data_IF_044392222444
#
_entry.id   IF_044392222444
#
_cell.length_a   1.000
_cell.length_b   1.000
_cell.length_c   1.000
_cell.angle_alpha   90.00
_cell.angle_beta   90.00
_cell.angle_gamma   90.00
#
_symmetry.space_group_name_H-M   'P 1'
#
loop_
_entity.id
_entity.type
_entity.pdbx_description
1 polymer ?
#
# COMPACT_ATOMS: atom_id res chain seq x y z
N UNK A 1 29.87 12.90 -17.24
CA UNK A 1 28.61 12.80 -18.30
C UNK A 1 28.56 14.66 -18.30
N UNK A 2 28.41 15.32 -19.09
CA UNK A 2 28.02 16.80 -19.03
C UNK A 2 26.51 16.72 -18.56
N UNK A 3 26.23 18.22 -18.13
CA UNK A 3 24.95 18.37 -17.97
C UNK A 3 24.65 20.33 -17.73
N UNK A 4 23.61 20.74 -17.74
CA UNK A 4 23.17 22.11 -17.55
C UNK A 4 24.51 22.90 -16.67
N UNK A 5 24.65 21.64 -15.33
CA UNK A 5 25.69 22.24 -14.62
C UNK A 5 27.27 22.51 -14.99
N UNK A 6 27.28 21.69 -16.19
CA UNK A 6 28.73 20.77 -16.74
C UNK A 6 29.66 19.96 -16.60
N UNK A 7 30.27 19.77 -16.49
CA UNK A 7 30.92 18.37 -15.81
C UNK A 7 30.50 17.61 -14.44
N UNK A 8 30.00 16.52 -14.77
CA UNK A 8 29.43 15.63 -13.68
C UNK A 8 29.57 14.17 -13.86
N UNK A 9 29.50 13.79 -12.59
CA UNK A 9 30.44 12.29 -12.39
C UNK A 9 29.15 11.47 -11.89
N UNK A 10 28.62 10.42 -12.85
CA UNK A 10 27.93 9.31 -12.73
C UNK A 10 28.07 8.29 -12.20
N UNK A 11 27.87 7.34 -11.59
CA UNK A 11 28.53 5.73 -10.32
C UNK A 11 27.43 5.37 -10.90
N UNK A 12 27.75 3.93 -11.23
CA UNK A 12 27.46 2.96 -11.35
C UNK A 12 26.36 3.01 -13.26
N UNK A 13 27.54 3.28 -13.53
CA UNK A 13 26.41 4.04 -15.42
C UNK A 13 26.74 3.44 -16.10
N UNK A 14 27.38 2.18 -16.20
CA UNK A 14 28.19 1.12 -17.26
C UNK A 14 26.47 0.13 -16.97
N UNK A 15 25.68 -0.20 -17.99
CA UNK A 15 24.98 -0.99 -18.11
C UNK A 15 25.73 -2.37 -18.39
N UNK A 16 27.05 -2.76 -18.76
CA UNK A 16 27.48 -3.78 -18.62
C UNK A 16 27.92 -4.28 -17.46
N UNK A 17 28.47 -4.07 -16.68
CA UNK A 17 28.49 -4.88 -15.15
C UNK A 17 28.00 -3.55 -13.89
N UNK A 18 26.26 -3.79 -13.97
CA UNK A 18 25.45 -3.16 -13.31
C UNK A 18 26.04 -3.58 -11.41
N UNK A 19 26.69 -2.48 -10.48
CA UNK A 19 26.57 -2.81 -9.17
C UNK A 19 25.19 -2.92 -8.56
N UNK A 20 25.33 -4.10 -7.83
CA UNK A 20 23.66 -4.37 -7.33
C UNK A 20 23.83 -4.89 -5.93
N UNK A 21 22.96 -4.20 -5.04
CA UNK A 21 23.17 -4.92 -3.53
C UNK A 21 21.92 -5.84 -3.33
N UNK A 22 22.13 -6.65 -2.49
CA UNK A 22 21.58 -7.95 -1.55
C UNK A 22 20.76 -7.47 -0.34
N UNK A 23 21.34 -6.61 0.46
CA UNK A 23 20.81 -6.57 1.55
C UNK A 23 20.64 -5.05 2.15
N UNK A 24 19.38 -4.38 2.68
CA UNK A 24 20.17 -2.98 3.14
C UNK A 24 20.81 -3.12 3.95
N UNK A 25 20.77 -1.83 4.64
CA UNK A 25 21.68 -1.33 5.60
C UNK A 25 22.42 -0.30 5.11
N UNK A 26 22.93 0.80 5.89
CA UNK A 26 24.14 2.00 5.44
C UNK A 26 25.17 1.67 4.70
N UNK A 27 25.89 0.50 5.62
CA UNK A 27 27.16 0.03 5.36
C UNK A 27 27.38 -1.60 3.53
N UNK A 28 26.21 -1.21 3.29
CA UNK A 28 25.62 -2.11 2.00
C UNK A 28 25.78 -1.17 0.60
N UNK A 29 25.35 0.64 0.74
CA UNK A 29 25.15 1.06 -0.14
C UNK A 29 26.52 2.14 -0.34
N UNK A 30 25.79 2.85 -1.42
CA UNK A 30 27.30 3.99 -2.00
C UNK A 30 27.62 4.85 -0.84
N UNK A 31 28.54 4.80 -0.18
CA UNK A 31 29.31 6.18 0.39
C UNK A 31 30.51 7.07 0.23
N UNK A 32 30.19 7.98 0.18
CA UNK A 32 31.36 9.09 -0.62
C UNK A 32 31.88 10.34 0.44
N UNK A 33 32.83 10.56 0.58
CA UNK A 33 32.98 11.51 1.55
C UNK A 33 33.84 12.77 -0.02
N UNK A 34 33.21 13.57 -0.12
CA UNK A 34 33.21 14.94 -0.90
C UNK A 34 33.79 16.04 -0.82
N UNK A 35 34.72 16.84 -1.00
CA UNK A 35 35.10 17.99 -1.06
C UNK A 35 34.47 19.03 -2.27
N UNK A 36 33.93 20.18 -1.82
CA UNK A 36 33.55 20.65 -2.61
C UNK A 36 34.02 21.73 -2.90
N UNK A 37 35.45 22.01 -2.39
CA UNK A 37 36.28 23.19 -3.18
C UNK A 37 35.93 24.87 -3.06
N UNK A 38 35.15 25.29 -2.11
CA UNK A 38 34.56 26.41 -1.83
C UNK A 38 35.17 27.56 -2.41
N UNK A 39 36.69 27.82 -1.90
CA UNK A 39 37.93 28.11 -2.83
C UNK A 39 37.88 28.30 -3.89
N UNK A 40 37.64 27.80 -4.58
CA UNK A 40 37.64 27.62 -6.06
C UNK A 40 36.53 27.95 -7.06
N UNK A 41 35.52 28.73 -6.09
CA UNK A 41 34.13 29.15 -6.34
C UNK A 41 34.34 30.72 -7.37
N UNK A 42 33.73 30.27 -8.32
CA UNK A 42 33.74 31.89 -9.10
C UNK A 42 33.23 32.99 -8.29
N UNK A 43 33.96 33.98 -7.91
CA UNK A 43 33.88 35.04 -7.63
C UNK A 43 32.41 35.76 -8.33
N UNK A 44 30.82 36.20 -7.10
CA UNK A 44 30.19 36.76 -7.76
C UNK A 44 30.32 37.94 -7.84
N UNK A 45 30.30 38.74 -8.77
CA UNK A 45 30.27 40.12 -8.92
C UNK A 45 28.56 40.85 -9.63
N UNK A 46 27.96 40.28 -9.74
CA UNK A 46 26.92 40.40 -10.73
C UNK A 46 25.80 39.11 -11.11
N UNK A 47 24.40 39.46 -10.33
CA UNK A 47 23.52 37.80 -10.53
C UNK A 47 23.46 37.92 -11.88
N UNK A 48 23.14 36.86 -12.64
CA UNK A 48 22.82 36.56 -13.60
C UNK A 48 22.12 35.26 -13.64
N UNK A 49 21.45 34.58 -14.47
CA UNK A 49 20.20 33.16 -14.75
C UNK A 49 21.06 32.16 -14.59
N UNK A 50 22.49 32.55 -14.42
CA UNK A 50 23.64 31.19 -14.72
C UNK A 50 24.47 31.30 -13.48
N UNK A 51 24.76 32.09 -12.22
CA UNK A 51 24.87 32.39 -10.69
C UNK A 51 24.19 32.05 -9.72
N UNK A 52 24.51 30.98 -9.44
CA UNK A 52 24.46 30.15 -7.82
C UNK A 52 24.65 30.61 -6.99
N UNK A 53 23.93 31.05 -6.21
CA UNK A 53 24.30 31.85 -4.77
C UNK A 53 24.37 30.32 -3.95
N UNK A 54 24.05 29.18 -4.20
CA UNK A 54 24.18 28.00 -3.43
C UNK A 54 25.53 27.15 -3.09
N UNK A 55 26.00 27.05 -2.56
CA UNK A 55 27.00 25.69 -1.78
C UNK A 55 26.37 24.19 -1.81
N UNK A 56 27.16 23.84 -2.68
CA UNK A 56 27.07 22.08 -2.22
C UNK A 56 26.74 21.50 -3.46
N UNK A 57 26.52 20.09 -3.73
CA UNK A 57 26.35 19.50 -4.80
C UNK A 57 24.68 19.57 -4.58
N UNK A 58 24.12 18.90 -6.22
CA UNK A 58 23.18 18.36 -6.85
C UNK A 58 23.41 16.84 -6.98
N UNK A 59 22.31 15.58 -6.89
CA UNK A 59 22.46 14.21 -6.97
C UNK A 59 20.90 13.92 -7.50
N UNK A 60 21.31 13.38 -8.61
CA UNK A 60 20.18 12.69 -9.24
C UNK A 60 19.98 10.98 -9.08
N UNK A 61 19.14 10.34 -8.25
CA UNK A 61 19.40 9.04 -8.57
C UNK A 61 18.36 8.79 -9.75
N UNK A 62 18.53 7.54 -10.66
CA UNK A 62 17.97 7.22 -11.76
C UNK A 62 18.54 6.23 -12.64
N UNK A 63 17.41 5.60 -13.26
CA UNK A 63 17.68 4.14 -14.04
C UNK A 63 19.20 4.03 -14.62
N UNK A 64 19.46 3.02 -14.86
CA UNK A 64 20.39 3.34 -15.84
C UNK A 64 20.59 3.46 -17.44
N UNK A 65 19.26 3.33 -17.67
CA UNK A 65 18.85 3.48 -18.81
C UNK A 65 18.37 4.96 -19.18
N UNK A 66 17.85 5.79 -18.36
CA UNK A 66 17.20 7.07 -18.14
C UNK A 66 18.84 7.84 -18.07
N UNK A 67 18.74 9.20 -19.07
CA UNK A 67 19.85 9.86 -18.99
C UNK A 67 19.86 11.25 -17.73
N UNK A 68 20.44 11.64 -17.34
CA UNK A 68 20.57 12.46 -16.22
C UNK A 68 19.89 14.15 -16.82
N UNK A 69 18.64 14.46 -15.76
CA UNK A 69 18.28 15.31 -15.78
C UNK A 69 17.83 16.33 -14.64
N UNK A 70 19.47 16.32 -14.32
CA UNK A 70 19.52 17.20 -13.18
C UNK A 70 18.79 18.27 -11.94
N UNK A 71 18.69 19.26 -13.56
CA UNK A 71 18.25 20.63 -12.93
C UNK A 71 16.69 20.36 -12.81
N UNK A 72 15.96 19.83 -13.08
CA UNK A 72 15.05 19.41 -12.68
C UNK A 72 14.30 18.47 -11.59
N UNK A 73 15.51 16.86 -11.69
CA UNK A 73 14.69 16.27 -11.06
C UNK A 73 15.89 16.08 -10.01
N UNK A 74 17.09 16.82 -10.30
CA UNK A 74 18.05 16.67 -8.71
C UNK A 74 17.87 17.25 -7.21
N UNK A 75 18.33 16.49 -6.28
CA UNK A 75 18.14 17.21 -5.14
C UNK A 75 19.46 17.72 -4.95
N UNK A 76 19.23 18.43 -3.63
CA UNK A 76 20.58 19.61 -3.08
C UNK A 76 20.95 18.51 -1.99
N UNK A 77 22.69 18.03 -1.99
CA UNK A 77 23.00 17.82 -0.42
C UNK A 77 23.77 18.95 0.11
N UNK A 78 24.07 19.46 1.05
CA UNK A 78 24.76 20.66 1.63
C UNK A 78 25.65 19.85 2.25
N UNK A 79 26.85 20.69 2.12
CA UNK A 79 28.61 20.57 2.81
C UNK A 79 28.07 20.47 4.30
N UNK A 80 29.06 19.86 5.09
CA UNK A 80 29.22 19.96 6.44
C UNK A 80 27.79 19.17 6.86
N UNK A 81 27.23 18.31 6.33
CA UNK A 81 26.86 17.11 6.84
C UNK A 81 27.12 15.63 6.40
N UNK A 82 26.92 15.18 6.95
CA UNK A 82 26.39 13.40 6.49
C UNK A 82 25.06 13.62 5.94
N UNK A 83 24.59 13.30 4.55
CA UNK A 83 23.19 13.24 4.40
C UNK A 83 23.10 11.61 3.99
N UNK A 84 22.07 11.05 4.73
CA UNK A 84 21.49 9.60 4.41
C UNK A 84 20.14 9.79 3.26
N UNK A 85 20.07 8.81 2.59
CA UNK A 85 19.31 8.99 1.10
C UNK A 85 18.78 7.43 1.64
N UNK A 86 17.90 7.39 2.52
CA UNK A 86 17.27 5.90 2.00
C UNK A 86 16.28 5.85 0.87
N UNK A 87 16.22 4.90 0.30
CA UNK A 87 15.60 4.55 -1.17
C UNK A 87 14.67 3.45 -0.83
N UNK A 88 13.89 3.71 -2.22
CA UNK A 88 12.66 2.48 -2.47
C UNK A 88 12.79 2.28 -3.89
N UNK A 89 13.49 0.90 -4.68
CA UNK A 89 12.69 0.67 -5.81
C UNK A 89 11.44 0.81 -6.02
N UNK A 90 11.07 1.16 -7.33
CA UNK A 90 9.70 1.30 -7.53
C UNK A 90 9.20 1.00 -8.50
N UNK A 91 8.54 -0.71 -9.60
CA UNK A 91 8.81 -0.94 -10.60
C UNK A 91 7.32 -0.39 -10.87
N UNK A 92 7.23 0.31 -11.91
CA UNK A 92 5.89 0.53 -12.09
C UNK A 92 5.36 0.53 -13.43
N UNK A 93 4.52 -0.30 -14.10
CA UNK A 93 3.64 -0.94 -15.35
C UNK A 93 2.33 -0.53 -15.42
N UNK A 94 2.51 0.40 -16.57
CA UNK A 94 1.40 1.34 -17.48
C UNK A 94 0.83 0.60 -17.98
N UNK A 95 -0.65 0.39 -18.23
CA UNK A 95 -1.62 0.53 -19.66
C UNK A 95 -1.59 0.79 -20.51
N UNK A 96 -1.22 0.45 -21.68
CA UNK A 96 -1.82 1.00 -23.00
C UNK A 96 -3.31 1.58 -23.13
N UNK A 97 -3.29 1.96 -24.60
CA UNK A 97 -4.67 2.36 -25.12
C UNK A 97 -5.62 0.90 -25.39
N UNK A 98 -6.70 0.65 -24.56
CA UNK A 98 -7.66 1.80 -24.47
C UNK A 98 -7.27 1.95 -22.64
N UNK A 99 -7.13 1.18 -22.31
CA UNK A 99 -6.76 1.38 -20.71
C UNK A 99 -5.83 2.23 -20.21
N UNK A 100 -4.97 2.85 -20.75
CA UNK A 100 -4.33 3.72 -20.80
C UNK A 100 -3.71 5.23 -21.49
N UNK A 101 -2.02 5.50 -21.18
CA UNK A 101 -1.30 6.06 -22.13
C UNK A 101 0.06 5.97 -22.28
N UNK A 102 0.04 5.04 -22.34
CA UNK A 102 1.73 4.88 -22.29
C UNK A 102 2.31 4.32 -23.81
N UNK A 103 3.60 4.37 -23.57
CA UNK A 103 3.85 4.56 -24.73
C UNK A 103 4.96 2.90 -24.98
N UNK A 104 4.61 2.18 -25.51
CA UNK A 104 5.32 0.89 -25.25
C UNK A 104 6.43 0.68 -26.12
N UNK A 105 7.35 0.00 -25.86
CA UNK A 105 8.97 -0.09 -25.48
C UNK A 105 9.32 -0.45 -27.38
N UNK A 106 8.43 -0.78 -28.40
CA UNK A 106 8.71 -1.26 -30.10
C UNK A 106 8.78 0.08 -30.91
N UNK A 107 8.29 1.46 -30.49
CA UNK A 107 8.70 2.46 -31.07
C UNK A 107 9.88 2.60 -31.59
N UNK A 108 10.09 3.77 -32.34
CA UNK A 108 11.64 4.13 -32.49
C UNK A 108 12.51 4.91 -31.82
N UNK A 109 13.63 4.56 -31.59
CA UNK A 109 14.55 5.05 -30.29
C UNK A 109 14.63 6.80 -31.12
N UNK A 110 15.07 7.39 -29.80
CA UNK A 110 15.76 9.02 -30.31
C UNK A 110 16.82 8.97 -30.15
N UNK A 111 17.30 9.10 -31.89
CA UNK A 111 18.90 9.50 -31.84
C UNK A 111 19.94 9.86 -30.79
N UNK A 112 20.34 9.46 -30.42
CA UNK A 112 21.55 9.34 -29.50
C UNK A 112 20.74 8.92 -28.07
N UNK A 113 19.85 8.12 -27.82
CA UNK A 113 20.13 7.73 -26.90
C UNK A 113 19.45 5.86 -26.59
N UNK A 114 20.28 5.01 -25.71
CA UNK A 114 19.65 4.06 -26.44
C UNK A 114 18.27 3.21 -25.94
N UNK A 115 17.56 3.81 -25.56
CA UNK A 115 16.57 3.46 -24.60
C UNK A 115 15.22 5.35 -24.71
N UNK A 116 14.13 4.56 -25.05
CA UNK A 116 13.10 5.51 -24.25
C UNK A 116 12.58 5.82 -23.24
N UNK A 117 12.92 7.33 -22.68
CA UNK A 117 12.39 7.82 -21.47
C UNK A 117 11.87 9.27 -21.41
N UNK A 118 11.31 9.67 -20.04
CA UNK A 118 10.64 10.81 -20.08
C UNK A 118 12.13 12.11 -20.22
N UNK A 119 12.89 11.60 -19.67
CA UNK A 119 14.16 12.69 -19.17
C UNK A 119 15.08 12.42 -20.59
N UNK A 120 15.17 11.33 -21.72
CA UNK A 120 15.82 11.49 -23.25
C UNK A 120 14.45 12.08 -23.94
N UNK A 121 13.70 12.41 -24.04
CA UNK A 121 12.72 12.99 -24.46
C UNK A 121 12.38 14.12 -24.52
N UNK A 122 12.23 14.60 -23.40
CA UNK A 122 12.92 15.97 -22.89
C UNK A 122 13.76 16.92 -23.37
N UNK A 123 15.14 16.35 -22.98
CA UNK A 123 16.28 16.67 -24.05
C UNK A 123 16.58 16.68 -25.04
N UNK A 124 15.93 15.88 -25.68
CA UNK A 124 15.91 15.97 -27.25
C UNK A 124 15.08 16.87 -27.70
N UNK A 125 13.80 17.17 -27.33
CA UNK A 125 13.09 18.34 -27.72
C UNK A 125 13.49 19.30 -27.36
N UNK A 126 13.85 19.91 -25.71
CA UNK A 126 15.19 20.98 -25.61
C UNK A 126 15.88 21.27 -27.18
N UNK A 127 16.91 20.31 -27.62
CA UNK A 127 17.56 20.25 -28.38
C UNK A 127 17.17 20.52 -29.99
N UNK A 128 16.11 19.98 -30.12
CA UNK A 128 15.74 20.29 -31.01
C UNK A 128 14.85 21.73 -30.97
N UNK A 129 14.31 22.23 -29.88
CA UNK A 129 13.90 23.69 -30.38
C UNK A 129 15.20 24.42 -30.19
N UNK A 130 16.64 24.60 -30.06
CA UNK A 130 17.33 25.08 -29.39
C UNK A 130 18.35 25.25 -31.08
N UNK A 131 17.93 24.10 -31.72
CA UNK A 131 19.00 23.80 -32.67
C UNK A 131 17.86 24.45 -33.94
N UNK A 132 16.83 24.60 -34.19
CA UNK A 132 15.44 24.97 -34.63
C UNK A 132 15.86 26.62 -34.57
N UNK A 133 15.99 27.30 -33.30
CA UNK A 133 16.03 28.71 -33.07
C UNK A 133 17.54 29.29 -33.05
N UNK A 134 18.32 28.63 -32.68
CA UNK A 134 20.21 29.57 -32.62
C UNK A 134 21.01 28.78 -33.23
N UNK A 135 20.21 27.58 -33.82
CA UNK A 135 21.01 26.81 -35.22
C UNK A 135 22.46 26.10 -34.53
N UNK A 136 22.65 25.97 -33.20
CA UNK A 136 23.37 25.17 -32.36
C UNK A 136 22.88 24.17 -31.58
N UNK A 137 24.07 23.40 -31.16
CA UNK A 137 23.51 22.43 -29.54
C UNK A 137 24.28 23.05 -28.24
N UNK A 138 23.29 22.91 -27.08
CA UNK A 138 24.22 22.96 -25.73
C UNK A 138 24.92 21.19 -25.66
N UNK A 139 26.48 21.82 -24.72
CA UNK A 139 27.34 21.13 -24.54
C UNK A 139 26.77 19.84 -24.27
N UNK A 140 25.92 19.52 -23.26
CA UNK A 140 25.34 18.56 -22.69
C UNK A 140 24.14 17.55 -23.73
N UNK A 141 23.63 18.22 -24.54
CA UNK A 141 23.05 17.61 -25.57
C UNK A 141 24.01 16.40 -26.53
N UNK A 142 23.11 15.51 -27.12
CA UNK A 142 23.68 14.56 -27.65
C UNK A 142 23.10 14.97 -29.29
N UNK A 143 24.11 14.66 -30.36
CA UNK A 143 24.14 14.91 -31.52
C UNK A 143 25.36 15.47 -32.25
N UNK A 144 25.17 15.79 -33.66
CA UNK A 144 26.32 16.37 -34.29
C UNK A 144 26.77 17.66 -34.70
N UNK A 145 25.25 18.13 -34.10
CA UNK A 145 25.39 20.17 -34.59
C UNK A 145 26.27 20.29 -33.94
N UNK A 146 26.86 21.50 -34.35
CA UNK A 146 27.88 22.58 -33.19
C UNK A 146 27.51 23.14 -32.19
N UNK A 147 28.65 23.06 -31.28
CA UNK A 147 28.03 23.57 -30.09
C UNK A 147 27.89 25.40 -29.74
N UNK A 148 26.99 25.56 -29.20
CA UNK A 148 26.65 27.30 -29.09
C UNK A 148 28.11 27.45 -28.78
N UNK A 149 28.19 28.90 -29.27
CA UNK A 149 29.36 29.95 -28.84
C UNK A 149 28.87 30.43 -27.60
N UNK A 150 29.86 31.47 -26.54
CA UNK A 150 28.75 31.67 -25.73
C UNK A 150 28.08 32.93 -26.01
N UNK A 151 28.47 33.82 -27.26
CA UNK A 151 27.95 34.76 -27.58
C UNK A 151 26.22 34.74 -27.91
N UNK A 152 26.24 33.35 -28.25
CA UNK A 152 24.16 32.95 -28.10
C UNK A 152 23.63 32.68 -27.33
N UNK A 153 24.35 32.78 -25.79
CA UNK A 153 23.40 31.73 -24.41
C UNK A 153 21.97 32.62 -24.57
N UNK A 154 22.20 34.13 -24.38
CA UNK A 154 20.56 34.23 -24.95
C UNK A 154 19.39 34.38 -25.61
N UNK A 155 19.77 33.53 -26.99
CA UNK A 155 19.26 32.75 -27.89
C UNK A 155 18.57 31.60 -27.24
N UNK A 156 19.15 30.88 -26.12
CA UNK A 156 19.19 29.61 -25.98
C UNK A 156 18.38 29.90 -24.81
N UNK A 157 18.39 30.60 -24.07
CA UNK A 157 17.98 30.50 -22.83
C UNK A 157 16.26 31.11 -23.14
N UNK A 158 15.77 32.28 -24.38
CA UNK A 158 15.02 32.43 -24.81
C UNK A 158 14.16 31.51 -25.31
N UNK A 159 15.18 30.32 -25.91
CA UNK A 159 14.48 29.40 -26.93
C UNK A 159 14.00 28.09 -25.28
N UNK A 160 14.51 27.76 -24.94
CA UNK A 160 14.23 27.34 -23.55
C UNK A 160 12.82 27.72 -22.82
N UNK A 161 12.85 29.19 -22.90
CA UNK A 161 11.94 30.18 -22.07
C UNK A 161 10.37 29.86 -22.47
N UNK A 162 11.00 29.70 -24.48
CA UNK A 162 9.63 29.93 -24.73
C UNK A 162 9.14 28.47 -24.76
N UNK A 163 9.92 27.16 -25.17
CA UNK A 163 9.20 26.20 -24.53
C UNK A 163 8.83 25.50 -23.16
N UNK A 164 9.09 26.61 -22.14
CA UNK A 164 8.44 26.32 -20.93
C UNK A 164 7.38 26.84 -20.90
N UNK A 165 7.11 28.02 -21.79
CA UNK A 165 5.56 28.58 -21.37
C UNK A 165 4.97 28.38 -22.57
N UNK A 166 5.06 27.67 -23.62
CA UNK A 166 4.01 27.11 -24.82
C UNK A 166 3.21 26.12 -23.55
N UNK A 167 2.07 25.94 -23.63
CA UNK A 167 1.14 24.84 -23.46
C UNK A 167 1.51 23.90 -23.41
N UNK A 168 2.13 23.09 -23.05
CA UNK A 168 2.34 21.21 -23.44
C UNK A 168 1.88 20.44 -24.42
N UNK A 169 1.52 21.19 -25.46
CA UNK A 169 1.68 21.28 -26.92
C UNK A 169 3.03 20.74 -27.94
N UNK A 170 4.12 21.42 -27.23
CA UNK A 170 5.40 21.11 -28.27
C UNK A 170 6.16 20.31 -27.88
N UNK A 171 6.10 19.56 -26.50
CA UNK A 171 6.82 18.67 -26.39
C UNK A 171 5.71 17.65 -25.77
N UNK A 172 5.15 16.66 -26.36
CA UNK A 172 3.88 15.59 -26.45
C UNK A 172 5.43 14.43 -25.36
N UNK A 173 5.35 14.11 -24.67
CA UNK A 173 6.58 13.10 -23.82
C UNK A 173 5.14 12.20 -22.97
N UNK A 174 5.49 11.00 -23.69
CA UNK A 174 4.48 9.98 -23.04
C UNK A 174 5.01 9.48 -22.35
N UNK A 175 4.62 9.28 -21.11
CA UNK A 175 5.07 7.64 -20.33
C UNK A 175 4.94 6.66 -20.83
N UNK A 176 6.63 5.66 -20.73
CA UNK A 176 6.53 4.21 -20.79
C UNK A 176 5.73 3.89 -20.18
N UNK A 177 5.81 2.19 -20.65
CA UNK A 177 4.77 1.32 -20.03
C UNK A 177 5.39 1.13 -19.15
N UNK A 178 6.86 0.63 -19.25
CA UNK A 178 7.76 0.33 -17.87
C UNK A 178 8.54 1.46 -17.89
N UNK A 179 8.40 1.83 -16.24
CA UNK A 179 9.21 2.88 -15.90
C UNK A 179 9.52 2.10 -14.43
N UNK A 180 11.07 2.42 -14.01
CA UNK A 180 12.06 2.18 -12.74
C UNK A 180 11.76 3.50 -12.33
N UNK A 181 11.48 3.79 -10.71
CA UNK A 181 11.59 4.87 -9.93
C UNK A 181 12.37 4.68 -9.05
N UNK A 182 12.93 5.49 -8.01
CA UNK A 182 13.27 5.70 -7.08
C UNK A 182 12.95 6.06 -6.02
N UNK A 183 12.11 5.78 -4.97
CA UNK A 183 11.88 6.95 -3.64
C UNK A 183 13.02 7.09 -3.24
N UNK A 184 12.64 8.23 -2.31
CA UNK A 184 13.58 8.86 -1.67
C UNK A 184 13.20 9.67 0.08
N UNK A 185 14.16 9.19 0.93
CA UNK A 185 14.09 9.73 2.32
C UNK A 185 14.79 10.50 2.74
N UNK A 186 15.69 11.39 3.26
CA UNK A 186 16.58 12.19 3.60
C UNK A 186 16.81 12.39 4.88
N UNK A 187 17.77 12.17 5.39
CA UNK A 187 18.21 12.40 6.99
C UNK A 187 19.41 12.61 6.92
N UNK A 188 19.67 13.82 8.08
CA UNK A 188 21.22 14.45 8.01
C UNK A 188 21.92 14.47 9.13
N UNK A 189 22.91 14.71 9.69
CA UNK A 189 23.89 14.84 10.84
C UNK A 189 24.93 15.37 10.56
N UNK A 190 25.31 16.37 11.67
CA UNK A 190 26.47 17.08 11.14
C UNK A 190 27.91 16.69 11.69
N UNK A 191 28.73 16.97 10.50
CA UNK A 191 30.38 16.37 10.61
C UNK A 191 31.27 17.76 10.02
N UNK A 192 31.79 17.81 10.57
CA UNK A 192 32.56 16.70 11.82
C UNK A 192 31.97 17.02 12.96
N UNK A 193 32.14 16.16 13.83
CA UNK A 193 32.68 16.36 15.80
C UNK A 193 33.39 17.27 15.54
N UNK A 194 33.71 17.99 17.48
CA UNK A 194 34.29 18.54 18.01
C UNK A 194 35.84 17.46 18.15
N UNK A 195 35.57 16.52 18.19
CA UNK A 195 36.79 15.60 18.37
C UNK A 195 37.09 15.17 16.90
N UNK A 196 36.49 14.72 15.90
CA UNK A 196 36.66 14.10 14.30
C UNK A 196 37.28 15.47 13.59
N UNK A 197 37.27 16.92 13.87
CA UNK A 197 37.10 17.99 12.83
C UNK A 197 39.56 18.18 12.86
N UNK A 198 39.97 17.66 14.31
CA UNK A 198 41.36 17.96 14.72
C UNK A 198 41.68 16.52 13.65
N UNK A 199 41.49 15.66 13.32
CA UNK A 199 41.65 14.31 12.38
C UNK A 199 41.49 14.16 11.28
N UNK A 200 40.04 14.97 10.96
CA UNK A 200 40.42 15.61 9.29
C UNK A 200 41.28 16.16 8.80
N UNK A 201 41.31 17.30 9.62
CA UNK A 201 42.43 18.66 9.77
C UNK A 201 43.70 18.32 9.42
N UNK A 202 44.32 17.13 9.93
CA UNK A 202 45.60 16.30 9.74
C UNK A 202 45.46 15.26 8.38
N UNK A 203 44.33 14.32 8.19
CA UNK A 203 44.26 13.74 7.04
C UNK A 203 44.32 14.42 5.98
N UNK A 204 43.71 15.61 5.86
CA UNK A 204 43.17 16.31 4.29
C UNK A 204 43.93 17.57 4.28
N UNK A 205 45.32 17.52 5.14
CA UNK A 205 45.96 18.46 5.42
C UNK A 205 45.17 19.95 4.96
N UNK A 206 44.13 20.21 5.90
CA UNK A 206 42.84 21.43 5.44
C UNK A 206 42.92 21.86 7.00
N UNK A 207 43.13 23.80 7.10
CA UNK A 207 43.10 24.09 8.41
C UNK A 207 41.83 23.80 9.63
N UNK A 208 41.76 23.46 10.42
CA UNK A 208 40.77 23.08 11.61
C UNK A 208 39.52 23.95 11.19
N UNK A 209 39.79 25.33 11.18
CA UNK A 209 39.12 26.16 10.80
C UNK A 209 38.42 25.97 9.36
N UNK A 210 38.83 25.63 8.33
CA UNK A 210 38.38 25.26 6.64
C UNK A 210 37.40 23.72 6.60
N UNK A 211 38.11 22.92 8.17
CA UNK A 211 37.20 21.70 8.26
C UNK A 211 36.01 22.11 9.22
N UNK A 212 36.10 22.89 9.97
CA UNK A 212 34.96 23.73 10.33
C UNK A 212 33.62 24.13 9.72
N UNK A 213 34.29 25.25 8.91
CA UNK A 213 33.62 26.40 8.14
C UNK A 213 33.41 25.45 6.69
N UNK A 214 34.17 25.37 6.00
CA UNK A 214 34.38 24.28 4.77
C UNK A 214 34.21 22.97 5.42
N UNK A 215 32.79 22.47 5.89
CA UNK A 215 31.83 21.71 6.00
C UNK A 215 32.36 20.45 4.95
N UNK A 216 33.12 19.31 5.20
CA UNK A 216 33.49 18.46 4.44
C UNK A 216 31.75 17.44 4.46
N UNK A 217 31.66 17.16 2.99
CA UNK A 217 30.60 16.93 2.67
C UNK A 217 30.46 15.41 3.06
N UNK A 218 30.13 14.23 3.61
CA UNK A 218 29.74 12.87 3.30
C UNK A 218 28.39 12.91 2.93
N UNK A 219 28.46 12.01 1.24
CA UNK A 219 27.05 11.87 0.89
C UNK A 219 27.12 9.77 1.20
N UNK A 220 26.42 9.62 2.82
CA UNK A 220 26.66 8.38 2.97
C UNK A 220 25.03 7.83 2.44
N UNK A 221 25.07 6.49 1.88
CA UNK A 221 23.85 5.28 1.89
C UNK A 221 23.07 5.55 0.83
N UNK A 222 23.29 5.30 -0.36
CA UNK A 222 21.84 5.10 -1.07
C UNK A 222 21.26 3.78 -0.78
N UNK A 223 20.67 2.98 0.18
CA UNK A 223 19.94 2.03 0.70
C UNK A 223 18.78 1.96 -0.60
N UNK A 224 18.27 0.89 -1.48
CA UNK A 224 17.37 0.77 -2.30
C UNK A 224 16.64 -0.53 -1.64
N UNK A 225 15.61 -0.58 -0.92
CA UNK A 225 14.62 -1.58 -0.39
C UNK A 225 13.57 -1.65 -1.70
N UNK A 226 13.43 -2.63 -1.76
CA UNK A 226 13.02 -3.52 -2.55
C UNK A 226 11.54 -4.20 -1.85
N UNK A 227 10.89 -3.00 -2.11
CA UNK A 227 9.08 -3.13 -1.90
C UNK A 227 8.45 -4.57 -1.40
N UNK A 228 8.45 -5.41 -0.62
CA UNK A 228 8.18 -6.18 -0.70
C UNK A 228 6.21 -5.94 -0.27
N UNK A 229 5.06 -6.27 -1.57
CA UNK A 229 3.97 -5.94 -0.95
C UNK A 229 2.97 -7.18 -0.10
N UNK A 230 3.90 -8.06 0.99
CA UNK A 230 3.44 -8.81 1.93
C UNK A 230 2.35 -8.16 2.97
N UNK A 231 2.64 -7.27 3.41
CA UNK A 231 1.79 -6.76 4.71
C UNK A 231 0.26 -6.93 3.88
N UNK A 232 -0.02 -6.55 2.32
CA UNK A 232 -1.21 -6.41 1.72
C UNK A 232 -2.34 -7.80 1.91
N UNK A 233 -1.11 -8.54 1.97
CA UNK A 233 -1.37 -10.08 1.44
C UNK A 233 -1.86 -10.73 2.40
N UNK A 234 -0.98 -10.41 4.00
CA UNK A 234 -1.90 -11.40 5.22
C UNK A 234 -2.76 -11.19 5.71
N UNK A 235 -3.03 -9.75 5.28
CA UNK A 235 -4.62 -9.25 6.23
C UNK A 235 -5.88 -9.36 5.06
N UNK A 236 -5.33 -9.41 3.90
CA UNK A 236 -6.74 -9.75 2.91
C UNK A 236 -6.90 -11.74 3.22
N UNK A 237 -5.82 -12.45 3.57
CA UNK A 237 -6.18 -13.72 3.50
C UNK A 237 -6.81 -14.22 4.54
N UNK A 238 -6.38 -13.66 5.76
CA UNK A 238 -7.10 -13.74 6.96
C UNK A 238 -8.57 -13.14 6.76
N UNK A 239 -9.25 -12.41 6.07
CA UNK A 239 -10.53 -11.91 6.01
C UNK A 239 -11.47 -12.88 4.94
N UNK A 240 -10.84 -13.21 3.92
CA UNK A 240 -11.58 -14.23 2.85
C UNK A 240 -11.47 -15.69 3.60
N UNK A 241 -10.67 -16.06 4.52
CA UNK A 241 -10.44 -17.69 4.77
C UNK A 241 -11.26 -17.53 5.77
N UNK A 242 -11.55 -16.20 6.88
CA UNK A 242 -13.08 -16.58 7.34
C UNK A 242 -14.37 -16.69 7.23
N UNK A 243 -14.64 -15.67 6.00
CA UNK A 243 -15.87 -16.00 5.38
C UNK A 243 -15.77 -16.91 4.48
N UNK A 244 -14.72 -17.80 3.57
CA UNK A 244 -15.61 -19.14 3.38
C UNK A 244 -15.93 -20.14 3.95
N UNK A 245 -15.36 -20.19 5.44
CA UNK A 245 -16.18 -21.27 6.48
C UNK A 245 -17.17 -21.12 6.58
N UNK A 246 -17.44 -19.52 6.91
CA UNK A 246 -18.93 -19.20 7.35
C UNK A 246 -19.56 -19.17 6.20
N UNK A 247 -19.58 -19.33 4.72
CA UNK A 247 -19.99 -19.67 3.88
C UNK A 247 -20.32 -21.38 3.59
N UNK A 248 -19.41 -22.23 3.64
CA UNK A 248 -19.29 -23.36 4.03
C UNK A 248 -20.52 -23.58 5.20
N UNK A 249 -19.89 -23.56 6.38
CA UNK A 249 -21.43 -23.59 7.46
C UNK A 249 -22.56 -23.87 7.28
N UNK A 250 -22.89 -22.16 6.33
CA UNK A 250 -24.16 -21.96 6.12
C UNK A 250 -24.72 -23.02 5.00
N UNK A 251 -24.00 -23.43 4.14
CA UNK A 251 -24.28 -25.01 3.17
C UNK A 251 -24.38 -26.26 3.95
N UNK A 252 -23.55 -26.55 4.39
CA UNK A 252 -23.53 -27.63 5.64
C UNK A 252 -25.24 -27.19 6.36
N UNK A 253 -25.23 -26.36 7.01
CA UNK A 253 -26.67 -26.22 7.82
C UNK A 253 -28.14 -26.02 6.52
N UNK A 254 -28.06 -25.88 5.33
CA UNK A 254 -28.85 -26.05 4.31
C UNK A 254 -29.24 -27.05 3.69
N UNK A 255 -28.13 -27.92 3.74
CA UNK A 255 -28.04 -29.25 3.21
C UNK A 255 -28.47 -30.13 4.43
N UNK A 256 -28.45 -30.05 5.69
CA UNK A 256 -29.15 -30.67 6.62
C UNK A 256 -30.52 -30.77 7.21
N UNK A 257 -30.67 -29.36 7.14
CA UNK A 257 -32.10 -28.77 6.50
C UNK A 257 -33.32 -29.61 5.18
N UNK A 258 -32.35 -29.35 4.62
CA UNK A 258 -33.41 -30.09 3.06
C UNK A 258 -33.40 -31.81 3.77
N UNK A 259 -32.39 -32.31 3.69
CA UNK A 259 -32.67 -33.48 4.31
C UNK A 259 -33.12 -34.04 4.89
N UNK A 260 -33.56 -33.20 6.40
CA UNK A 260 -35.07 -33.14 7.39
C UNK A 260 -35.71 -33.29 6.86
N UNK A 261 -35.81 -32.25 5.57
CA UNK A 261 -37.49 -32.30 5.01
C UNK A 261 -37.91 -32.91 3.88
N UNK A 262 -36.92 -33.65 3.39
CA UNK A 262 -36.95 -34.92 2.47
C UNK A 262 -37.22 -35.88 3.35
N UNK A 263 -36.86 -36.30 4.51
CA UNK A 263 -36.56 -37.53 5.26
C UNK A 263 -38.71 -37.71 5.74
N UNK A 264 -39.07 -35.90 6.18
CA UNK A 264 -40.52 -35.81 6.36
C UNK A 264 -41.39 -36.14 5.73
N UNK A 265 -41.09 -35.83 4.22
CA UNK A 265 -41.84 -35.79 3.24
C UNK A 265 -42.09 -37.57 2.45
N UNK A 266 -40.32 -38.30 3.13
CA UNK A 266 -40.69 -39.44 2.80
C UNK A 266 -41.46 -40.67 3.52
N UNK A 267 -41.85 -40.40 5.15
CA UNK A 267 -42.22 -40.75 5.55
C UNK A 267 -43.96 -41.47 4.95
N UNK A 268 -44.36 -42.37 3.91
CA UNK A 268 -45.50 -43.22 4.18
C UNK A 268 -45.82 -43.72 5.14
N UNK A 269 -47.62 -43.42 5.36
CA UNK A 269 -48.13 -43.66 6.44
C UNK A 269 -48.12 -44.94 7.17
N UNK A 270 -47.45 -44.25 8.80
CA UNK A 270 -47.77 -45.42 9.58
C UNK A 270 -49.06 -45.55 10.55
N UNK A 271 -50.05 -45.32 9.37
CA UNK A 271 -51.47 -44.76 9.90
C UNK A 271 -52.17 -46.27 9.34
N UNK A 272 -51.66 -46.96 8.91
CA UNK A 272 -52.70 -48.49 8.81
C UNK A 272 -52.19 -49.51 9.45
N UNK A 273 -51.40 -49.60 10.02
CA UNK A 273 -51.10 -51.04 11.26
C UNK A 273 -51.33 -50.56 12.43
N UNK A 274 -51.20 -49.46 13.13
CA UNK A 274 -52.04 -48.97 13.76
C UNK A 274 -53.48 -48.53 14.31
N UNK A 275 -54.28 -48.59 12.75
CA UNK A 275 -55.87 -48.85 12.79
C UNK A 275 -56.38 -49.96 12.79
N UNK A 276 -55.73 -51.10 12.00
CA UNK A 276 -55.58 -52.44 12.15
C UNK A 276 -55.50 -53.36 13.90
N UNK A 277 -54.83 -53.14 14.53
CA UNK A 277 -54.01 -53.24 15.35
C UNK A 277 -55.68 -52.89 17.01
N UNK A 278 -55.63 -51.67 16.77
CA UNK A 278 -56.88 -51.12 17.37
C UNK A 278 -58.08 -51.66 17.24
N UNK A 279 -58.45 -52.00 15.73
CA UNK A 279 -59.87 -52.35 15.36
C UNK A 279 -60.19 -54.16 15.99
N UNK A 280 -59.18 -54.98 15.72
CA UNK A 280 -58.73 -56.01 16.47
C UNK A 280 -58.77 -56.67 17.92
N UNK A 281 -57.97 -55.23 18.87
CA UNK A 281 -58.35 -55.00 19.64
C UNK A 281 -59.58 -54.70 20.49
N UNK A 282 -60.30 -53.78 19.64
CA UNK A 282 -61.46 -53.12 20.13
C UNK A 282 -62.78 -54.27 20.27
N UNK A 283 -62.37 -55.29 18.78
CA UNK A 283 -63.40 -56.25 18.47
C UNK A 283 -63.03 -57.33 19.58
N UNK A 284 -62.13 -57.63 20.48
CA UNK A 284 -61.69 -58.64 21.52
C UNK A 284 -62.24 -58.36 22.77
N UNK A 285 -62.12 -56.80 23.03
CA UNK A 285 -63.24 -56.40 24.28
C UNK A 285 -64.60 -56.43 24.05
N UNK A 286 -65.45 -56.23 22.64
CA UNK A 286 -66.36 -56.12 22.52
C UNK A 286 -67.21 -57.98 22.69
N UNK A 287 -66.31 -58.60 22.35
CA UNK A 287 -66.35 -60.21 22.71
C UNK A 287 -66.63 -60.68 24.09
N UNK A 288 -65.71 -60.04 24.77
CA UNK A 288 -65.22 -60.62 26.03
C UNK A 288 -66.44 -59.75 27.17
N UNK A 289 -66.92 -58.37 26.72
CA UNK A 289 -68.07 -57.80 27.31
C UNK A 289 -69.08 -58.52 27.07
N UNK A 290 -69.80 -58.90 26.08
CA UNK A 290 -70.91 -60.01 25.45
C UNK A 290 -70.56 -60.85 26.53
N UNK A 291 -69.58 -61.78 26.46
CA UNK A 291 -69.67 -63.17 27.45
C UNK A 291 -69.45 -62.80 28.98
N UNK A 292 -69.47 -61.45 29.33
CA UNK A 292 -69.31 -61.16 30.80
C UNK A 292 -70.99 -60.69 30.64
N UNK A 293 -71.43 -59.98 30.21
CA UNK A 293 -73.21 -59.58 30.47
C UNK A 293 -73.77 -61.43 30.29
N UNK A 294 -73.39 -61.91 29.15
CA UNK A 294 -74.07 -63.27 29.41
C UNK A 294 -74.14 -63.84 31.02
N UNK A 295 -72.99 -63.70 31.14
CA UNK A 295 -72.44 -64.97 32.77
C UNK A 295 -73.13 -63.74 33.62
N UNK A 296 -72.87 -62.71 33.94
CA UNK A 296 -73.63 -61.97 34.72
C UNK A 296 -75.34 -61.95 34.64
N UNK A 297 -76.23 -62.50 33.57
CA UNK A 297 -77.19 -62.87 33.51
C UNK A 297 -78.08 -64.31 34.10
N UNK A 298 -76.83 -65.00 33.96
CA UNK A 298 -76.44 -66.62 34.49
C UNK A 298 -76.59 -66.61 36.02
N UNK A 299 -75.78 -65.37 36.50
CA UNK A 299 -75.63 -64.98 37.94
C UNK A 299 -76.59 -64.53 38.52
N UNK A 300 -77.31 -63.87 38.25
CA UNK A 300 -78.73 -63.18 38.63
C UNK A 300 -79.67 -64.09 39.18
N UNK A 301 -79.82 -65.29 39.44
CA UNK A 301 -80.51 -66.73 40.04
C UNK A 301 -79.71 -67.21 41.16
N UNK A 302 -80.28 -66.77 42.85
CA UNK A 302 -79.63 -66.88 43.62
C UNK A 302 -78.82 -65.88 43.91
N UNK A 303 -79.10 -65.50 45.43
CA UNK A 303 -78.09 -65.24 46.82
C UNK A 303 -77.58 -63.78 47.13
N UNK A 304 -78.48 -63.21 47.91
CA UNK A 304 -77.70 -62.48 48.86
C UNK A 304 -76.34 -61.74 49.21
N UNK A 305 -76.58 -60.41 49.54
CA UNK A 305 -75.46 -59.43 50.41
C UNK A 305 -74.18 -59.12 50.06
N UNK A 306 -73.61 -57.58 50.18
CA UNK A 306 -73.58 -56.81 51.30
C UNK A 306 -72.64 -55.77 50.60
N UNK A 307 -73.31 -54.18 51.53
CA UNK A 307 -72.79 -53.29 51.01
C UNK A 307 -71.63 -52.97 51.27
N UNK A 308 -70.77 -51.75 50.67
CA UNK A 308 -69.16 -51.33 51.72
C UNK A 308 -69.40 -50.20 50.68
N UNK A 309 -69.63 -49.49 51.64
CA UNK A 309 -69.23 -47.21 51.25
C UNK A 309 -68.40 -46.92 50.92
N UNK A 310 -68.08 -45.89 49.92
CA UNK A 310 -66.97 -45.08 50.09
C UNK A 310 -67.43 -43.54 49.54
N UNK A 311 -66.97 -42.57 50.21
CA UNK A 311 -67.12 -41.53 49.32
C UNK A 311 -66.58 -40.35 48.98
N UNK A 312 -67.69 -39.52 48.39
CA UNK A 312 -67.52 -38.56 47.39
C UNK A 312 -66.25 -37.24 47.82
N UNK A 313 -64.89 -37.07 46.64
CA UNK A 313 -64.71 -35.28 46.78
C UNK A 313 -64.93 -34.98 45.47
N UNK A 314 -65.85 -34.01 45.54
CA UNK A 314 -65.77 -32.95 44.28
C UNK A 314 -64.76 -31.90 43.69
N UNK A 315 -65.04 -32.06 42.50
CA UNK A 315 -64.36 -30.80 41.29
C UNK A 315 -65.09 -29.34 41.47
N UNK A 316 -64.19 -28.59 41.55
CA UNK A 316 -64.84 -27.07 40.80
C UNK A 316 -63.45 -26.84 40.21
N UNK A 317 -64.08 -26.04 38.55
CA UNK A 317 -63.40 -25.15 37.71
C UNK A 317 -63.76 -23.74 37.91
N UNK A 318 -62.33 -23.64 37.31
CA UNK A 318 -62.29 -21.91 36.89
C UNK A 318 -61.67 -21.06 35.76
N UNK A 319 -61.91 -20.60 34.78
CA UNK A 319 -60.93 -19.88 33.90
C UNK A 319 -60.38 -18.78 34.28
N UNK A 320 -59.15 -18.29 33.70
CA UNK A 320 -59.35 -17.08 33.19
C UNK A 320 -57.99 -17.13 31.87
N UNK A 321 -57.79 -16.82 30.32
CA UNK A 321 -56.46 -16.54 29.53
C UNK A 321 -56.24 -14.74 30.20
N UNK A 322 -55.20 -14.45 30.18
CA UNK A 322 -54.53 -13.48 29.40
C UNK A 322 -53.16 -13.93 28.66
N UNK A 323 -52.89 -13.31 27.67
CA UNK A 323 -51.76 -13.48 26.50
C UNK A 323 -50.78 -11.96 27.07
N UNK A 324 -49.48 -12.02 26.59
CA UNK A 324 -47.71 -11.44 26.83
C UNK A 324 -48.07 -10.05 25.80
N UNK A 325 -47.11 -9.19 26.60
CA UNK A 325 -46.47 -8.27 26.18
C UNK A 325 -44.49 -8.31 25.93
N UNK A 326 -44.05 -7.94 24.52
CA UNK A 326 -42.39 -8.19 24.47
C UNK A 326 -42.11 -6.80 25.24
N UNK A 327 -40.26 -6.78 25.76
CA UNK A 327 -39.51 -6.04 25.11
C UNK A 327 -38.03 -6.19 25.92
N UNK A 328 -36.83 -6.29 25.17
CA UNK A 328 -35.61 -6.05 25.31
C UNK A 328 -34.95 -5.28 26.62
N UNK A 329 -33.51 -5.94 27.17
CA UNK A 329 -32.79 -5.16 28.28
C UNK A 329 -31.81 -4.37 27.57
N UNK A 330 -31.52 -2.99 28.20
CA UNK A 330 -31.03 -1.92 28.04
C UNK A 330 -29.62 -1.82 28.50
N UNK A 331 -28.03 -1.97 27.47
CA UNK A 331 -26.83 -0.91 28.29
C UNK A 331 -26.97 -0.22 29.05
N UNK A 332 -26.07 -0.31 30.17
CA UNK A 332 -25.85 0.87 31.45
C UNK A 332 -24.46 1.04 31.28
N UNK A 333 -23.88 2.34 30.82
CA UNK A 333 -22.60 3.05 31.30
C UNK A 333 -22.35 3.35 33.12
N UNK A 334 -21.31 3.51 33.24
CA UNK A 334 -20.91 4.66 34.23
C UNK A 334 -19.85 5.79 33.78
N UNK A 335 -20.37 7.27 34.03
CA UNK A 335 -19.69 8.36 33.75
C UNK A 335 -18.79 8.66 35.10
N UNK A 336 -17.67 8.59 35.94
CA UNK A 336 -17.62 9.85 36.64
C UNK A 336 -16.53 10.73 36.24
N UNK A 337 -16.67 12.38 36.58
CA UNK A 337 -15.74 12.97 36.14
C UNK A 337 -15.07 13.41 37.09
N UNK A 338 -14.38 14.37 37.35
CA UNK A 338 -13.13 15.43 38.34
C UNK A 338 -12.05 16.15 37.33
N UNK A 339 -12.51 17.45 36.94
CA UNK A 339 -11.65 18.31 36.79
C UNK A 339 -10.69 19.30 37.80
N UNK A 340 -9.75 19.60 37.41
CA UNK A 340 -9.08 20.79 36.65
C UNK A 340 -7.97 20.86 36.99
N UNK A 341 -6.80 21.46 36.87
CA UNK A 341 -6.58 22.18 35.46
C UNK A 341 -4.88 22.40 35.60
N UNK A 342 -4.36 22.87 33.87
CA UNK A 342 -3.15 23.73 33.70
C UNK A 342 -1.23 23.49 34.06
N UNK A 343 -0.66 22.93 32.68
CA UNK A 343 0.03 23.27 32.62
C UNK A 343 0.95 23.12 30.87
N UNK A 344 0.98 24.30 30.00
CA UNK A 344 1.81 24.37 28.89
C UNK A 344 3.37 24.80 28.92
N UNK A 345 3.95 23.77 28.20
CA UNK A 345 5.45 24.36 27.83
C UNK A 345 6.10 23.90 26.68
N UNK A 346 6.42 24.88 26.12
CA UNK A 346 7.43 24.73 24.93
C UNK A 346 8.57 23.95 25.59
N UNK A 347 8.96 23.23 24.18
CA UNK A 347 10.14 22.64 23.94
C UNK A 347 10.50 23.09 22.78
N UNK A 348 11.33 23.78 22.26
CA UNK A 348 12.65 24.48 21.32
C UNK A 348 13.60 23.48 21.87
N UNK A 349 14.73 22.57 20.59
CA UNK A 349 15.94 22.96 20.81
C UNK A 349 16.33 22.61 19.35
#
# INVERSE_FOLDING_TARGET
VYTRYGRCYTFNGNQTSPKRVRQGGTGNGLELMLDIEQDEYLPIWRETNETTLEAGIRVQIHSQNEPPYIHQLGFGVSPGFQTFVSCQEQRLTYLPQPWGNCRSSVEPMIPGFDSYSISACRLHCESSQVQRDCHCRMLHMPGNAEICAPSKIKCVDKALASLQKSTGDLCPCQTPCNVTRYGKELSMVKIPSRGSARYLSRKYHKSEEYIRQAKPQQLRDFFCEMGENGDIGGQMGLFIGASILTILEILDYIYEVIKYKFKQILKPGKNEKQATQRNLIQEQIHRTKNLREQNLRAQLVDGNIATVRFEEIKIKASNDMVQPHSAYPASILPNHHRTQPANVQDFAF
#
